data_IF_457103091776
#
_entry.id   IF_457103091776
#
_cell.length_a   1.000
_cell.length_b   1.000
_cell.length_c   1.000
_cell.angle_alpha   90.00
_cell.angle_beta   90.00
_cell.angle_gamma   90.00
#
_symmetry.space_group_name_H-M   'P 1'
#
loop_
_entity.id
_entity.type
_entity.pdbx_description
1 polymer ?
#
# COMPACT_ATOMS: atom_id res chain seq x y z
N UNK A 1 19.49 14.34 -4.19
CA UNK A 1 19.78 13.50 -4.89
C UNK A 1 20.87 12.09 -5.12
N UNK A 2 21.50 11.83 -4.18
CA UNK A 2 22.53 10.67 -4.36
C UNK A 2 22.70 9.88 -5.56
N UNK A 3 23.78 9.03 -5.52
CA UNK A 3 23.61 8.12 -6.48
C UNK A 3 23.33 6.72 -5.90
N UNK A 4 22.63 6.69 -4.52
CA UNK A 4 22.15 5.56 -3.62
C UNK A 4 20.92 5.47 -3.32
N UNK A 5 20.53 7.03 -3.66
CA UNK A 5 18.73 7.60 -3.40
C UNK A 5 18.18 7.04 -4.66
N UNK A 6 18.93 6.69 -6.14
CA UNK A 6 18.38 6.37 -7.06
C UNK A 6 18.49 4.47 -7.20
N UNK A 7 19.79 4.72 -6.52
CA UNK A 7 19.96 2.91 -6.47
C UNK A 7 18.66 1.97 -5.47
N UNK A 8 18.28 3.31 -4.45
CA UNK A 8 17.14 2.24 -3.88
C UNK A 8 15.75 2.32 -4.77
N UNK A 9 15.35 3.41 -5.22
CA UNK A 9 14.18 3.62 -6.14
C UNK A 9 14.23 2.56 -7.22
N UNK A 10 15.24 2.18 -7.99
CA UNK A 10 15.57 1.29 -9.58
C UNK A 10 15.54 -0.09 -8.56
N UNK A 11 16.13 -0.32 -7.38
CA UNK A 11 15.98 -1.74 -6.70
C UNK A 11 14.57 -2.10 -6.27
N UNK A 12 14.00 -1.03 -4.91
CA UNK A 12 12.37 -1.47 -5.46
C UNK A 12 11.31 -1.30 -6.45
N UNK A 13 11.80 -0.98 -7.48
CA UNK A 13 10.71 -0.74 -8.60
C UNK A 13 11.11 -2.05 -9.28
N UNK A 14 12.31 -2.96 -9.29
CA UNK A 14 12.94 -4.29 -9.99
C UNK A 14 11.88 -5.24 -8.90
N UNK A 15 12.02 -5.26 -7.65
CA UNK A 15 11.73 -6.46 -6.43
C UNK A 15 9.78 -5.85 -7.01
N UNK A 16 9.17 -4.95 -7.02
CA UNK A 16 7.52 -4.48 -7.14
C UNK A 16 7.42 -5.86 -8.54
N UNK A 17 8.10 -5.21 -9.61
CA UNK A 17 8.10 -6.21 -10.57
C UNK A 17 7.83 -7.43 -10.82
N UNK A 18 9.58 -7.80 -10.35
CA UNK A 18 9.69 -9.17 -9.89
C UNK A 18 8.28 -9.92 -9.12
N UNK A 19 8.10 -9.72 -7.95
CA UNK A 19 7.10 -10.33 -7.68
C UNK A 19 5.53 -9.97 -8.35
N UNK A 20 5.12 -9.08 -9.08
CA UNK A 20 4.06 -8.84 -10.02
C UNK A 20 4.81 -10.23 -11.04
N UNK A 21 5.16 -10.36 -11.96
CA UNK A 21 6.03 -11.51 -12.72
C UNK A 21 5.90 -12.61 -12.17
N UNK A 22 6.51 -12.78 -10.55
CA UNK A 22 6.25 -14.22 -10.70
C UNK A 22 4.94 -14.56 -9.71
N UNK A 23 3.94 -13.72 -9.62
CA UNK A 23 2.68 -14.17 -9.38
C UNK A 23 1.24 -14.81 -10.75
N UNK A 24 1.93 -13.98 -11.59
CA UNK A 24 1.21 -14.20 -12.55
C UNK A 24 1.63 -15.67 -13.58
N UNK A 25 2.20 -16.47 -12.91
CA UNK A 25 2.12 -17.93 -13.27
C UNK A 25 1.88 -19.19 -12.43
N UNK A 26 0.72 -18.11 -11.35
CA UNK A 26 -0.29 -19.20 -10.90
C UNK A 26 -1.27 -18.84 -10.81
N UNK A 27 -1.70 -18.14 -12.29
CA UNK A 27 -3.52 -17.71 -11.99
C UNK A 27 -3.68 -18.46 -13.02
N UNK A 28 -4.48 -19.62 -12.83
CA UNK A 28 -5.08 -20.83 -13.72
C UNK A 28 -6.58 -20.80 -13.96
N UNK A 29 -6.93 -19.87 -13.23
CA UNK A 29 -8.59 -19.95 -12.97
C UNK A 29 -9.20 -18.65 -12.31
N UNK A 30 -10.33 -17.74 -12.66
CA UNK A 30 -10.36 -16.75 -12.71
C UNK A 30 -11.03 -16.78 -10.79
N UNK A 31 -11.43 -17.91 -10.25
CA UNK A 31 -12.07 -18.26 -9.23
C UNK A 31 -10.39 -18.03 -8.35
N UNK A 32 -9.37 -18.51 -8.54
CA UNK A 32 -8.32 -18.68 -7.53
C UNK A 32 -7.90 -17.21 -7.56
N UNK A 33 -7.97 -16.16 -8.90
CA UNK A 33 -7.50 -14.57 -8.72
C UNK A 33 -8.21 -14.06 -7.61
N UNK A 34 -9.50 -14.03 -7.94
CA UNK A 34 -10.40 -13.88 -6.97
C UNK A 34 -11.09 -13.89 -5.47
N UNK A 35 -10.74 -15.48 -5.02
CA UNK A 35 -10.73 -15.88 -3.79
C UNK A 35 -9.83 -16.48 -2.92
N UNK A 36 -8.59 -16.26 -4.06
CA UNK A 36 -7.11 -16.68 -3.22
C UNK A 36 -6.97 -17.51 -2.30
N UNK A 37 -7.29 -19.17 -3.00
CA UNK A 37 -7.62 -20.22 -2.34
C UNK A 37 -8.24 -20.49 -0.89
N UNK A 38 -8.86 -19.77 -0.78
CA UNK A 38 -9.61 -19.75 0.89
C UNK A 38 -8.34 -19.81 2.03
N UNK A 39 -7.29 -19.68 1.81
CA UNK A 39 -6.00 -19.23 2.11
C UNK A 39 -5.51 -18.33 2.69
N UNK A 40 -5.37 -16.70 2.41
CA UNK A 40 -5.22 -15.81 2.72
C UNK A 40 -5.52 -15.85 4.32
N UNK A 41 -4.89 -15.63 4.89
CA UNK A 41 -4.66 -15.53 6.32
C UNK A 41 -5.18 -14.08 6.54
N UNK A 42 -6.29 -13.86 7.43
CA UNK A 42 -7.00 -12.44 7.88
C UNK A 42 -6.22 -11.51 7.76
N UNK A 43 -5.18 -11.74 8.99
CA UNK A 43 -4.27 -10.45 8.79
C UNK A 43 -3.45 -10.04 7.73
N UNK A 44 -3.18 -11.02 6.63
CA UNK A 44 -2.67 -10.31 5.53
C UNK A 44 -3.31 -9.60 4.50
N UNK A 45 -4.97 -10.10 4.93
CA UNK A 45 -6.05 -9.19 4.13
C UNK A 45 -6.10 -7.70 4.83
N UNK A 46 -6.31 -7.52 6.12
CA UNK A 46 -5.82 -6.51 7.03
C UNK A 46 -5.06 -5.73 6.22
N UNK A 47 -3.97 -6.17 6.46
CA UNK A 47 -2.05 -5.28 5.60
C UNK A 47 -2.86 -4.96 3.95
N UNK A 48 -3.49 -5.40 3.42
CA UNK A 48 -3.75 -5.37 2.01
C UNK A 48 -4.91 -4.40 1.65
N UNK A 49 -5.76 -4.22 2.92
CA UNK A 49 -6.73 -3.01 2.96
C UNK A 49 -5.99 -2.01 2.98
N UNK A 50 -5.31 -2.05 4.58
CA UNK A 50 -4.67 -0.76 4.76
C UNK A 50 -3.46 -0.36 3.74
N UNK A 51 -2.72 -0.50 2.89
CA UNK A 51 -1.89 -0.61 2.05
C UNK A 51 -2.96 -0.20 0.91
N UNK A 52 -3.82 -0.31 0.35
CA UNK A 52 -5.22 -0.19 -0.67
C UNK A 52 -5.53 1.53 -0.30
N UNK A 53 -6.19 1.74 0.64
CA UNK A 53 -6.23 2.75 1.77
C UNK A 53 -5.42 3.96 1.64
N UNK A 54 -4.22 3.62 1.73
CA UNK A 54 -3.03 4.95 1.72
C UNK A 54 -2.80 5.05 0.19
N UNK A 55 -2.54 6.41 0.53
CA UNK A 55 -2.22 6.90 -1.38
C UNK A 55 -1.16 7.84 -0.90
N UNK A 56 0.09 7.92 -2.13
CA UNK A 56 0.75 8.94 -1.81
C UNK A 56 0.42 10.52 -1.22
N UNK A 57 -1.02 11.15 -1.56
CA UNK A 57 -1.03 12.35 -1.37
C UNK A 57 -1.91 12.57 0.32
N UNK A 58 -2.15 10.91 0.77
CA UNK A 58 -2.27 10.66 2.33
C UNK A 58 -0.81 10.97 3.18
N UNK A 59 0.37 10.84 2.35
CA UNK A 59 1.34 10.67 2.55
C UNK A 59 2.06 12.07 2.46
N UNK A 60 2.07 12.57 1.63
CA UNK A 60 2.15 13.82 1.75
C UNK A 60 1.32 14.98 2.04
N UNK A 61 0.14 15.08 1.50
CA UNK A 61 -0.45 15.79 2.75
C UNK A 61 -1.21 15.51 4.20
N UNK A 62 -0.92 14.68 4.10
CA UNK A 62 -1.13 14.60 5.99
C UNK A 62 -0.50 15.19 6.56
N UNK A 63 0.95 15.29 6.88
CA UNK A 63 1.74 16.28 7.17
C UNK A 63 1.73 18.04 6.90
N UNK A 64 1.51 17.59 6.21
CA UNK A 64 0.62 19.65 5.30
C UNK A 64 -0.11 19.84 5.93
N UNK A 65 -0.74 19.44 6.36
CA UNK A 65 -2.49 19.57 6.95
C UNK A 65 -2.35 19.50 8.28
N UNK A 66 -1.22 18.69 9.19
CA UNK A 66 -0.89 18.16 10.44
C UNK A 66 -0.35 19.71 10.65
N UNK A 67 0.31 20.14 9.96
CA UNK A 67 1.26 21.80 9.93
C UNK A 67 0.87 22.68 10.46
N UNK A 68 -0.47 22.22 9.58
CA UNK A 68 -1.29 23.87 9.56
C UNK A 68 -2.43 23.52 10.89
N UNK A 69 -3.34 22.55 10.98
CA UNK A 69 -3.84 22.31 11.49
C UNK A 69 -4.30 21.04 13.00
N UNK A 70 -2.81 21.09 13.23
CA UNK A 70 -2.45 20.12 14.19
C UNK A 70 -3.23 19.00 14.78
N UNK A 71 -3.41 18.64 15.29
CA UNK A 71 -4.20 17.35 16.13
C UNK A 71 -5.35 17.28 15.44
N UNK A 72 -6.07 18.39 15.32
CA UNK A 72 -7.41 18.48 14.44
C UNK A 72 -7.49 17.50 13.50
N UNK A 73 -6.41 17.52 12.72
CA UNK A 73 -6.54 16.58 11.42
C UNK A 73 -6.76 15.23 11.53
N UNK A 74 -6.05 14.61 12.24
CA UNK A 74 -5.99 13.58 13.48
C UNK A 74 -7.56 12.84 13.27
N UNK A 75 -8.43 14.15 14.16
CA UNK A 75 -9.64 14.23 14.73
C UNK A 75 -10.72 13.71 13.52
N UNK A 76 -10.51 14.65 12.61
CA UNK A 76 -11.54 14.57 11.27
C UNK A 76 -10.91 13.22 10.91
N UNK A 77 -10.10 12.73 10.34
CA UNK A 77 -9.69 11.91 9.90
C UNK A 77 -10.21 10.43 10.66
N UNK A 78 -10.02 10.51 12.05
CA UNK A 78 -10.83 9.40 12.73
C UNK A 78 -12.09 9.33 12.91
N UNK A 79 -13.00 10.57 12.55
CA UNK A 79 -14.17 10.65 12.53
C UNK A 79 -14.95 10.25 11.13
N UNK A 80 -14.24 10.14 9.73
CA UNK A 80 -14.30 9.29 8.34
C UNK A 80 -13.89 8.07 9.03
N UNK A 81 -13.55 7.42 9.83
CA UNK A 81 -13.24 6.24 9.81
C UNK A 81 -14.11 4.80 10.60
N UNK A 82 -14.78 6.46 11.40
CA UNK A 82 -15.84 4.96 12.01
C UNK A 82 -17.35 5.49 11.64
#
# INVERSE_FOLDING_TARGET
>A
MTIFDWLIVILYAVIVIGIGLWSNNQQTNTAEYFLGQHRIPWWAIGFSIIATSFSAASLLGGPGEGFTHGLLYLQLQLGDLI
#
